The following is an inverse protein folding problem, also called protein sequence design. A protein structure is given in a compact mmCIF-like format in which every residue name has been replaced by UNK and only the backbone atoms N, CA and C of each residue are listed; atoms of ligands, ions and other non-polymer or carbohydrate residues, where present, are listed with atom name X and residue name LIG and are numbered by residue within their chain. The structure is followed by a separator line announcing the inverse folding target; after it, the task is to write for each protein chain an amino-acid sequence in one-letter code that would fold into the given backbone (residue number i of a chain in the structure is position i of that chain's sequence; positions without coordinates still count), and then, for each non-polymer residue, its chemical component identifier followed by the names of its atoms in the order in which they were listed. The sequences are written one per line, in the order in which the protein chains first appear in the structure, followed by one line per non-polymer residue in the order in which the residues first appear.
data_IF_926698227663
#
_entry.id   IF_926698227663
#
_cell.length_a   1.000
_cell.length_b   1.000
_cell.length_c   1.000
_cell.angle_alpha   90.00
_cell.angle_beta   90.00
_cell.angle_gamma   90.00
#
_symmetry.space_group_name_H-M   'P 1'
#
loop_
_entity.id
_entity.type
_entity.pdbx_description
1 polymer ?
#
# COMPACT_ATOMS: atom_id res chain seq x y z
N UNK A 1 -19.28 -60.19 35.77
CA UNK A 1 -19.48 -60.16 34.15
C UNK A 1 -19.39 -58.55 34.35
N UNK A 2 -18.03 -58.19 33.97
CA UNK A 2 -17.64 -56.82 33.47
C UNK A 2 -17.96 -56.39 32.37
N UNK A 3 -18.10 -55.25 31.83
CA UNK A 3 -18.44 -54.71 30.86
C UNK A 3 -17.53 -53.71 30.26
N UNK A 4 -16.45 -53.82 30.02
CA UNK A 4 -15.08 -53.05 29.16
C UNK A 4 -15.80 -52.31 28.07
N UNK A 5 -16.12 -50.73 28.07
CA UNK A 5 -16.82 -49.91 27.13
C UNK A 5 -15.44 -49.39 26.51
N UNK A 6 -15.23 -49.56 25.31
CA UNK A 6 -14.48 -49.06 24.38
C UNK A 6 -14.88 -47.58 24.28
N UNK A 7 -13.76 -46.96 24.42
CA UNK A 7 -13.68 -45.35 24.39
C UNK A 7 -12.68 -44.59 23.50
N UNK A 8 -11.97 -45.69 22.43
CA UNK A 8 -11.14 -44.63 21.37
C UNK A 8 -10.98 -43.87 20.70
N UNK A 9 -12.29 -43.78 19.93
CA UNK A 9 -12.45 -43.80 18.56
C UNK A 9 -12.80 -42.05 18.60
N UNK A 10 -13.47 -41.71 19.42
CA UNK A 10 -13.83 -39.77 19.33
C UNK A 10 -12.86 -38.95 19.72
N UNK A 11 -11.60 -39.56 19.77
CA UNK A 11 -10.82 -38.74 20.31
C UNK A 11 -10.07 -38.55 19.18
N UNK A 12 -9.69 -39.02 17.36
CA UNK A 12 -9.13 -39.14 16.71
C UNK A 12 -10.27 -38.39 15.78
N UNK A 13 -10.89 -37.95 15.93
CA UNK A 13 -11.85 -37.16 14.96
C UNK A 13 -12.02 -35.37 14.79
N UNK A 14 -11.71 -34.92 16.22
CA UNK A 14 -11.70 -33.65 16.60
C UNK A 14 -10.77 -32.83 16.10
N UNK A 15 -9.53 -33.27 16.18
CA UNK A 15 -8.20 -33.14 15.15
C UNK A 15 -8.39 -33.06 13.47
N UNK A 16 -8.62 -34.24 13.46
CA UNK A 16 -9.11 -34.04 11.67
C UNK A 16 -10.01 -32.68 11.24
N UNK A 17 -11.13 -32.62 11.91
CA UNK A 17 -12.28 -31.62 11.31
C UNK A 17 -11.91 -30.29 11.83
N UNK A 18 -10.86 -30.15 13.11
CA UNK A 18 -10.19 -28.77 13.04
C UNK A 18 -9.16 -28.55 11.75
N UNK A 19 -8.52 -29.47 11.20
CA UNK A 19 -7.52 -28.98 10.20
C UNK A 19 -8.55 -28.86 8.54
N UNK A 20 -9.22 -29.65 8.89
CA UNK A 20 -10.46 -29.66 7.33
C UNK A 20 -11.12 -28.33 7.96
N UNK A 21 -11.31 -27.39 8.79
CA UNK A 21 -12.00 -26.48 9.10
C UNK A 21 -10.78 -25.21 8.93
N UNK A 22 -9.92 -25.23 9.11
CA UNK A 22 -8.67 -24.45 8.86
C UNK A 22 -8.25 -24.44 7.07
N UNK A 23 -8.15 -25.53 6.47
CA UNK A 23 -8.01 -25.55 5.03
C UNK A 23 -8.97 -25.07 4.22
N UNK A 24 -10.42 -25.10 4.91
CA UNK A 24 -11.63 -24.65 3.96
C UNK A 24 -11.54 -22.95 4.35
N UNK A 25 -10.86 -22.14 5.28
CA UNK A 25 -10.49 -20.58 5.35
C UNK A 25 -9.59 -19.95 4.59
N UNK A 26 -8.88 -20.81 3.30
CA UNK A 26 -7.61 -20.06 2.99
C UNK A 26 -8.44 -19.55 1.45
N UNK A 27 -8.43 -18.20 1.32
CA UNK A 27 -8.70 -17.64 0.09
C UNK A 27 -8.29 -17.91 -1.36
N UNK A 28 -9.53 -18.28 -2.10
CA UNK A 28 -9.32 -19.26 -3.57
C UNK A 28 -8.77 -18.05 -3.88
N UNK A 29 -7.25 -18.57 -4.15
CA UNK A 29 -6.65 -17.48 -5.25
C UNK A 29 -6.93 -18.49 -6.60
N UNK A 30 -7.69 -17.91 -7.54
CA UNK A 30 -7.70 -18.15 -8.96
C UNK A 30 -7.58 -17.52 -9.74
N UNK A 31 -6.07 -17.65 -10.56
CA UNK A 31 -5.66 -16.94 -12.29
C UNK A 31 -6.69 -16.70 -13.19
N UNK A 32 -6.67 -15.49 -13.26
CA UNK A 32 -7.87 -14.87 -14.25
C UNK A 32 -7.24 -15.58 -15.54
N UNK A 33 -8.21 -16.18 -16.33
CA UNK A 33 -8.06 -16.33 -17.86
C UNK A 33 -9.15 -15.91 -18.65
N UNK A 34 -8.59 -15.84 -19.74
CA UNK A 34 -9.24 -15.37 -20.69
C UNK A 34 -9.90 -13.90 -20.98
N UNK A 35 -10.93 -13.47 -21.56
CA UNK A 35 -11.00 -12.19 -21.69
C UNK A 35 -11.81 -11.43 -20.38
N UNK A 36 -11.36 -11.67 -18.92
CA UNK A 36 -11.07 -11.49 -18.05
C UNK A 36 -9.58 -11.06 -17.73
N UNK A 37 -8.94 -11.81 -18.16
CA UNK A 37 -7.61 -11.64 -18.02
C UNK A 37 -7.64 -10.31 -18.61
N UNK A 38 -7.80 -10.40 -19.93
CA UNK A 38 -7.44 -8.92 -20.80
C UNK A 38 -8.21 -7.51 -19.81
N UNK A 39 -8.96 -8.10 -19.85
CA UNK A 39 -9.82 -6.88 -18.29
C UNK A 39 -8.98 -6.03 -17.47
N UNK A 40 -8.24 -7.29 -16.46
CA UNK A 40 -7.33 -7.17 -15.47
C UNK A 40 -6.27 -6.34 -16.06
N UNK A 41 -5.30 -6.73 -17.09
CA UNK A 41 -4.29 -6.21 -17.87
C UNK A 41 -4.88 -4.98 -18.07
N UNK A 42 -5.70 -4.54 -18.43
CA UNK A 42 -5.57 -2.90 -19.20
C UNK A 42 -6.26 -2.32 -17.89
N UNK A 43 -6.96 -2.89 -16.66
CA UNK A 43 -7.26 -2.06 -15.89
C UNK A 43 -6.09 -1.85 -14.85
N UNK A 44 -4.77 -2.42 -14.66
CA UNK A 44 -3.94 -1.89 -13.91
C UNK A 44 -2.84 -1.16 -14.79
N UNK A 45 -2.86 -1.34 -16.24
CA UNK A 45 -1.84 -1.02 -17.13
C UNK A 45 -2.24 0.53 -17.10
N UNK A 46 -3.98 1.03 -17.06
CA UNK A 46 -4.16 1.98 -17.43
C UNK A 46 -4.21 3.09 -16.14
N UNK A 47 -4.02 2.69 -15.16
CA UNK A 47 -4.15 2.82 -13.66
C UNK A 47 -3.05 4.15 -14.01
N UNK A 48 -1.74 3.88 -14.12
CA UNK A 48 -0.77 5.19 -14.40
C UNK A 48 -1.06 6.24 -14.78
N UNK A 49 -2.05 6.51 -16.06
CA UNK A 49 -1.94 7.30 -17.03
C UNK A 49 -3.18 7.97 -16.22
N UNK A 50 -3.66 7.77 -15.61
CA UNK A 50 -4.90 8.46 -14.56
C UNK A 50 -4.61 10.01 -13.94
N UNK A 51 -3.39 9.94 -13.69
CA UNK A 51 -2.89 11.08 -12.84
C UNK A 51 -2.20 11.72 -13.87
N UNK A 52 -2.92 13.12 -13.84
CA UNK A 52 -2.28 14.03 -14.21
C UNK A 52 -1.80 14.86 -13.83
N UNK A 53 0.11 15.44 -14.07
CA UNK A 53 0.83 15.94 -13.77
C UNK A 53 0.94 17.96 -14.42
N UNK A 54 0.82 19.11 -13.50
CA UNK A 54 1.56 18.74 -12.52
C UNK A 54 0.61 18.19 -11.56
N UNK A 55 1.08 17.59 -10.29
CA UNK A 55 0.64 17.30 -9.25
C UNK A 55 0.82 18.13 -7.82
N UNK A 56 -0.08 19.07 -7.16
CA UNK A 56 0.08 19.64 -6.06
C UNK A 56 -0.52 18.97 -5.33
N UNK A 57 -0.58 18.65 -4.20
CA UNK A 57 -1.38 18.28 -2.82
C UNK A 57 -1.01 18.22 -1.51
N UNK A 58 -1.73 18.98 -0.57
CA UNK A 58 -1.74 18.70 0.52
C UNK A 58 -2.35 17.39 1.79
N UNK A 59 -1.55 17.06 2.41
CA UNK A 59 -2.33 16.15 3.75
C UNK A 59 -2.01 16.44 5.08
N UNK A 60 -3.48 16.37 5.60
CA UNK A 60 -3.49 16.36 7.23
C UNK A 60 -3.42 14.87 7.11
N UNK A 61 -1.88 14.31 8.39
CA UNK A 61 -2.19 13.12 8.89
C UNK A 61 -1.53 12.66 10.50
N UNK A 62 -1.24 11.57 10.64
CA UNK A 62 -0.94 10.91 12.09
C UNK A 62 -0.14 9.71 11.53
N UNK A 63 1.13 9.74 12.11
CA UNK A 63 1.65 8.83 12.18
C UNK A 63 1.87 7.73 13.64
N UNK A 64 2.04 6.76 13.64
CA UNK A 64 1.62 5.59 14.44
C UNK A 64 2.68 4.95 14.11
N UNK A 65 3.79 5.07 15.45
CA UNK A 65 4.99 4.49 15.56
C UNK A 65 4.73 3.09 16.24
N UNK A 66 5.25 2.14 16.12
CA UNK A 66 5.61 0.58 17.19
C UNK A 66 5.40 0.87 18.29
N UNK A 67 6.25 1.73 18.63
CA UNK A 67 6.21 2.44 20.43
C UNK A 67 6.03 4.05 20.47
N UNK A 68 5.21 4.43 21.32
CA UNK A 68 5.03 6.01 21.51
C UNK A 68 3.99 6.40 21.48
N UNK A 69 3.67 7.81 21.11
CA UNK A 69 2.55 7.96 21.44
C UNK A 69 2.27 8.59 19.55
N UNK A 70 0.58 9.17 19.31
CA UNK A 70 1.03 9.52 17.53
C UNK A 70 1.13 10.86 17.38
N UNK A 71 2.38 10.88 16.46
CA UNK A 71 2.23 12.13 16.09
C UNK A 71 1.96 12.66 15.06
N UNK A 72 1.00 13.87 14.98
CA UNK A 72 0.56 14.55 14.11
C UNK A 72 1.40 15.24 12.65
N UNK A 73 0.56 15.19 11.83
CA UNK A 73 1.99 15.77 11.00
C UNK A 73 1.13 16.53 9.74
N UNK A 74 1.83 17.60 9.00
CA UNK A 74 1.33 17.84 7.38
C UNK A 74 2.34 17.33 6.40
N UNK A 75 1.32 16.77 5.43
CA UNK A 75 2.44 16.47 4.39
C UNK A 75 1.94 17.54 3.25
N UNK A 76 3.18 18.21 2.46
CA UNK A 76 3.18 19.20 0.96
C UNK A 76 3.75 17.86 -0.35
N UNK A 77 2.70 17.43 -1.37
CA UNK A 77 3.30 16.99 -2.57
C UNK A 77 3.72 18.31 -3.59
N UNK A 78 4.54 18.01 -4.19
CA UNK A 78 4.58 19.03 -5.61
C UNK A 78 5.40 18.21 -6.39
N UNK A 79 4.59 17.71 -7.65
CA UNK A 79 5.01 16.46 -8.46
C UNK A 79 4.84 17.50 -10.05
N UNK A 80 6.03 18.12 -10.84
CA UNK A 80 5.82 18.42 -12.24
C UNK A 80 5.91 17.46 -12.84
N UNK A 81 6.39 16.38 -12.29
CA UNK A 81 6.53 14.76 -13.28
C UNK A 81 6.31 13.86 -12.53
N UNK A 82 6.44 12.77 -12.85
CA UNK A 82 6.51 11.53 -12.51
C UNK A 82 8.04 11.29 -12.23
N UNK A 83 9.03 11.74 -12.99
CA UNK A 83 10.49 11.62 -12.29
C UNK A 83 11.35 12.76 -11.57
N UNK A 84 10.13 13.93 -11.41
CA UNK A 84 10.81 14.91 -10.63
C UNK A 84 9.35 15.08 -9.44
N UNK A 85 10.00 15.03 -7.69
CA UNK A 85 8.70 15.10 -7.07
C UNK A 85 9.15 15.27 -5.65
N UNK A 86 8.93 16.20 -5.15
CA UNK A 86 9.25 16.35 -3.41
C UNK A 86 7.81 16.15 -2.83
N UNK A 87 7.91 16.02 -1.18
CA UNK A 87 6.97 15.60 -0.63
C UNK A 87 7.74 16.10 1.07
N UNK A 88 7.19 17.30 1.27
CA UNK A 88 7.59 17.42 2.45
C UNK A 88 6.88 17.66 3.29
N UNK A 89 7.34 17.03 4.89
CA UNK A 89 6.69 16.40 6.46
C UNK A 89 6.58 17.51 6.96
N UNK A 90 5.64 18.33 7.79
CA UNK A 90 5.92 19.48 8.59
C UNK A 90 5.24 18.82 9.95
N UNK A 91 5.56 19.45 11.23
CA UNK A 91 4.61 19.53 12.41
C UNK A 91 3.93 20.26 12.07
N UNK A 92 2.78 20.38 13.10
CA UNK A 92 1.48 20.78 12.97
C UNK A 92 1.23 22.74 12.88
N UNK A 93 2.93 23.04 13.53
CA UNK A 93 2.86 24.56 13.58
C UNK A 93 4.00 25.31 12.33
N UNK A 94 3.86 24.17 11.42
CA UNK A 94 4.56 24.37 9.86
C UNK A 94 6.21 24.42 9.86
N UNK A 95 6.77 23.73 11.08
CA UNK A 95 8.25 23.50 10.61
C UNK A 95 8.60 22.34 9.69
N UNK A 96 9.66 22.43 9.24
CA UNK A 96 9.71 21.19 8.35
C UNK A 96 10.45 19.86 9.73
N UNK A 97 10.09 18.90 9.51
CA UNK A 97 10.39 17.41 9.94
C UNK A 97 11.51 16.94 9.01
N UNK A 98 11.00 16.45 7.82
CA UNK A 98 11.79 15.83 6.73
C UNK A 98 11.19 16.01 5.20
N UNK A 99 12.18 16.42 4.57
CA UNK A 99 11.55 16.08 2.76
C UNK A 99 12.45 15.00 1.92
N UNK A 100 11.61 14.79 1.29
CA UNK A 100 11.74 13.65 0.40
C UNK A 100 11.66 13.94 -1.37
N UNK A 101 13.12 14.06 -2.16
CA UNK A 101 12.91 14.15 -3.01
C UNK A 101 13.46 12.77 -4.01
N UNK A 102 12.32 12.75 -5.11
CA UNK A 102 12.29 11.99 -5.82
C UNK A 102 12.42 12.12 -6.91
N UNK A 103 13.96 11.63 -7.59
CA UNK A 103 14.30 11.66 -9.05
C UNK A 103 13.87 10.50 -10.08
N UNK A 104 12.93 9.94 -9.72
CA UNK A 104 12.60 8.60 -10.43
C UNK A 104 13.10 7.37 -10.21
N UNK A 105 14.09 7.86 -9.71
CA UNK A 105 15.50 6.66 -9.46
C UNK A 105 16.16 6.28 -8.04
N UNK A 106 16.26 7.63 -7.50
CA UNK A 106 16.31 7.26 -5.68
C UNK A 106 15.06 8.32 -5.01
N UNK A 107 15.22 7.84 -3.98
CA UNK A 107 14.27 8.45 -3.30
C UNK A 107 15.50 9.26 -2.19
N UNK A 108 15.76 10.58 -2.04
CA UNK A 108 16.72 11.21 -0.77
C UNK A 108 15.77 12.05 0.12
N UNK A 109 16.32 11.35 1.47
CA UNK A 109 15.83 12.41 2.62
C UNK A 109 16.32 13.00 3.17
N UNK A 110 16.01 14.35 3.61
CA UNK A 110 16.54 14.85 4.41
C UNK A 110 16.04 15.16 5.46
N UNK A 111 17.02 15.74 6.18
CA UNK A 111 16.09 16.59 7.69
C UNK A 111 15.85 17.76 7.66
N UNK A 112 14.53 17.85 8.11
CA UNK A 112 14.17 19.46 8.15
C UNK A 112 14.51 20.20 9.81
N UNK A 113 14.59 21.45 10.16
CA UNK A 113 14.81 21.69 11.20
C UNK A 113 13.88 21.44 12.70
N UNK A 114 13.28 20.70 12.41
CA UNK A 114 12.25 20.23 13.67
C UNK A 114 11.70 18.62 13.44
N UNK A 115 13.10 18.00 12.75
CA UNK A 115 13.37 16.71 12.22
C UNK A 115 14.01 15.96 14.14
N UNK A 116 14.38 16.64 15.11
CA UNK A 116 15.19 16.10 16.81
C UNK A 116 13.55 15.92 17.07
N UNK A 117 12.51 16.94 17.20
CA UNK A 117 11.46 17.21 17.52
C UNK A 117 10.37 16.00 17.49
N UNK A 118 10.81 15.25 16.39
CA UNK A 118 9.85 14.02 15.60
C UNK A 118 10.69 13.05 15.95
N UNK A 119 11.25 12.91 16.65
CA UNK A 119 12.88 11.92 16.52
C UNK A 119 13.10 11.77 15.59
N UNK A 120 12.61 12.30 14.18
CA UNK A 120 13.38 11.39 12.94
C UNK A 120 14.85 11.72 12.93
N UNK A 121 15.71 10.56 12.24
CA UNK A 121 17.14 10.50 12.32
C UNK A 121 17.14 10.20 10.90
N UNK A 122 18.08 11.18 10.17
CA UNK A 122 18.00 11.34 8.90
C UNK A 122 18.28 9.73 8.24
N UNK A 123 17.97 9.63 6.86
CA UNK A 123 18.35 8.63 6.13
C UNK A 123 18.66 8.55 5.02
N UNK A 124 19.68 6.92 4.32
CA UNK A 124 20.80 7.52 3.60
C UNK A 124 20.13 7.41 2.52
N UNK A 125 19.95 7.95 1.18
CA UNK A 125 18.91 8.10 0.16
C UNK A 125 18.84 6.39 -0.56
N UNK A 126 17.57 6.11 -1.05
CA UNK A 126 17.36 4.70 -1.33
C UNK A 126 17.18 4.69 -2.71
N UNK A 127 17.93 3.72 -3.34
CA UNK A 127 17.41 3.21 -5.09
C UNK A 127 16.47 2.40 -5.03
N UNK A 128 15.15 3.27 -5.61
CA UNK A 128 14.27 2.88 -5.26
C UNK A 128 13.65 2.02 -6.71
N UNK A 129 14.49 2.75 -7.92
CA UNK A 129 13.98 2.72 -9.12
C UNK A 129 13.32 3.85 -9.92
N UNK A 130 12.23 3.45 -10.75
CA UNK A 130 11.20 4.70 -11.18
C UNK A 130 10.01 4.26 -10.53
N UNK A 131 10.58 4.81 -9.61
CA UNK A 131 8.48 4.96 -8.50
C UNK A 131 8.29 6.20 -8.94
N UNK A 132 6.76 6.42 -9.05
CA UNK A 132 6.17 7.87 -8.59
C UNK A 132 5.25 7.87 -7.16
N UNK A 133 6.13 8.72 -5.97
CA UNK A 133 5.15 8.76 -4.58
C UNK A 133 3.89 9.72 -5.28
N UNK A 134 4.04 11.12 -5.91
CA UNK A 134 2.58 11.86 -6.30
C UNK A 134 1.75 10.26 -7.11
N UNK A 135 1.92 9.24 -7.74
CA UNK A 135 0.97 8.46 -7.98
C UNK A 135 0.70 7.75 -7.23
N UNK A 136 1.63 7.50 -6.09
CA UNK A 136 1.08 6.79 -5.09
C UNK A 136 -0.17 7.00 -4.36
N UNK A 137 0.46 8.67 -3.77
CA UNK A 137 -0.51 9.43 -2.91
C UNK A 137 -1.96 9.48 -3.61
N UNK A 138 -1.74 9.71 -4.91
CA UNK A 138 -2.96 9.65 -6.42
C UNK A 138 -4.14 8.77 -6.46
N UNK A 139 -3.61 7.19 -5.59
CA UNK A 139 -4.21 6.06 -6.12
C UNK A 139 -3.66 5.83 -6.81
N UNK A 140 -2.47 5.51 -7.37
CA UNK A 140 -2.28 4.56 -9.00
C UNK A 140 -0.86 4.22 -8.65
N UNK A 141 -0.58 2.83 -9.21
CA UNK A 141 0.82 2.32 -9.06
C UNK A 141 1.67 3.38 -9.13
N UNK A 142 2.93 3.33 -8.18
CA UNK A 142 4.37 4.13 -8.32
C UNK A 142 4.78 3.54 -9.02
N UNK A 143 5.07 2.23 -9.44
CA UNK A 143 5.87 1.73 -11.06
C UNK A 143 4.84 1.69 -11.79
N UNK A 144 5.30 1.60 -13.13
CA UNK A 144 4.97 1.35 -14.21
C UNK A 144 4.48 -0.05 -14.29
N UNK A 145 3.44 -0.57 -14.46
CA UNK A 145 3.40 -1.96 -14.40
C UNK A 145 4.01 -2.75 -16.06
N UNK A 146 4.82 -3.76 -15.40
CA UNK A 146 4.90 -4.63 -16.42
C UNK A 146 4.61 -5.55 -16.71
N UNK A 147 3.94 -5.72 -18.08
CA UNK A 147 3.80 -7.00 -18.65
C UNK A 147 4.23 -8.35 -17.84
N UNK A 148 3.78 -9.13 -16.58
CA UNK A 148 4.45 -10.09 -16.45
C UNK A 148 3.89 -11.19 -15.82
N UNK A 149 2.86 -11.09 -14.50
CA UNK A 149 2.66 -12.16 -13.99
C UNK A 149 0.81 -12.35 -14.43
N UNK A 150 0.63 -13.53 -14.68
CA UNK A 150 -1.33 -13.25 -14.55
C UNK A 150 -1.83 -12.52 -13.42
N UNK A 151 -3.24 -11.96 -13.84
CA UNK A 151 -4.03 -11.49 -12.76
C UNK A 151 -4.41 -12.12 -12.28
N UNK A 152 -4.71 -12.24 -10.89
CA UNK A 152 -5.44 -13.05 -10.24
C UNK A 152 -6.92 -12.78 -9.19
N UNK A 153 -7.65 -13.35 -9.19
CA UNK A 153 -8.70 -13.25 -8.46
C UNK A 153 -8.98 -13.88 -6.95
N UNK A 154 -8.75 -12.77 -5.91
CA UNK A 154 -9.16 -13.25 -5.14
C UNK A 154 -10.75 -12.32 -4.04
N UNK A 155 -11.33 -12.96 -3.52
CA UNK A 155 -12.00 -12.05 -3.07
C UNK A 155 -12.87 -10.51 -3.53
N UNK A 156 -13.50 -11.24 -4.69
CA UNK A 156 -14.21 -10.35 -5.58
C UNK A 156 -13.09 -9.16 -6.18
N UNK A 157 -11.84 -9.15 -5.73
CA UNK A 157 -11.47 -7.90 -6.55
C UNK A 157 -10.03 -9.03 -7.16
N UNK A 158 -9.47 -7.85 -8.50
CA UNK A 158 -8.68 -8.28 -9.11
C UNK A 158 -6.80 -7.88 -8.36
N UNK A 159 -6.13 -9.07 -7.91
CA UNK A 159 -5.08 -8.98 -7.69
C UNK A 159 -3.61 -9.35 -9.36
N UNK A 160 -2.76 -8.16 -8.73
CA UNK A 160 -0.81 -8.24 -10.20
C UNK A 160 -0.03 -8.15 -9.13
N UNK A 161 0.93 -9.02 -9.48
CA UNK A 161 1.88 -8.83 -8.93
C UNK A 161 2.86 -8.50 -10.32
N UNK A 162 4.26 -7.77 -9.91
CA UNK A 162 5.13 -8.06 -11.22
C UNK A 162 6.71 -7.97 -10.58
N UNK A 163 7.06 -8.61 -9.53
CA UNK A 163 7.81 -8.68 -8.26
C UNK A 163 8.42 -7.42 -7.89
N UNK A 164 7.92 -6.50 -8.12
CA UNK A 164 8.22 -5.08 -7.53
C UNK A 164 7.09 -4.75 -7.12
N UNK A 165 6.16 -5.03 -7.44
CA UNK A 165 4.83 -4.87 -6.64
C UNK A 165 3.65 -5.15 -6.43
N UNK A 166 2.80 -5.44 -5.35
CA UNK A 166 1.28 -5.93 -5.57
C UNK A 166 0.49 -4.91 -5.79
N UNK A 167 -0.70 -5.33 -6.42
CA UNK A 167 -1.55 -4.28 -6.82
C UNK A 167 -3.07 -5.01 -6.47
N UNK A 168 -3.64 -4.36 -5.72
CA UNK A 168 -4.98 -4.97 -5.61
C UNK A 168 -6.16 -3.98 -5.99
N UNK A 169 -7.38 -4.07 -6.71
CA UNK A 169 -8.43 -3.55 -7.65
C UNK A 169 -9.46 -3.57 -6.14
N UNK A 170 -10.50 -2.69 -5.96
CA UNK A 170 -11.86 -2.59 -5.59
C UNK A 170 -12.26 -4.15 -5.93
N UNK A 171 -13.07 -4.36 -4.83
CA UNK A 171 -14.32 -5.29 -5.43
C UNK A 171 -14.89 -4.55 -6.65
N UNK A 172 -15.35 -3.87 -7.11
CA UNK A 172 -15.87 -2.96 -8.13
C UNK A 172 -15.08 -2.98 -9.48
N UNK A 173 -13.82 -3.50 -9.05
CA UNK A 173 -13.05 -3.25 -10.63
C UNK A 173 -12.93 -1.73 -11.25
N UNK A 174 -13.30 -0.92 -10.29
CA UNK A 174 -13.57 0.46 -10.95
C UNK A 174 -11.96 1.25 -10.57
N UNK A 175 -11.20 0.68 -9.45
CA UNK A 175 -10.15 1.78 -8.79
C UNK A 175 -8.80 0.73 -8.36
N UNK A 176 -7.76 1.24 -7.42
CA UNK A 176 -6.84 0.63 -7.02
C UNK A 176 -7.33 0.57 -5.30
N UNK A 177 -7.52 -0.40 -4.45
CA UNK A 177 -7.93 -0.53 -3.21
C UNK A 177 -6.54 -0.39 -2.44
N UNK A 178 -5.65 -1.13 -2.89
CA UNK A 178 -4.70 -1.21 -1.52
C UNK A 178 -3.34 -1.89 -3.15
N UNK A 179 -2.14 -1.60 -2.47
CA UNK A 179 -0.75 -1.76 -3.30
C UNK A 179 0.26 -2.47 -2.47
N UNK A 180 0.81 -3.01 -2.29
CA UNK A 180 2.01 -3.32 -1.83
C UNK A 180 3.28 -2.90 -2.58
N UNK A 181 4.82 -2.49 -2.15
CA UNK A 181 5.89 -1.71 -2.57
C UNK A 181 7.26 -2.38 -2.13
N UNK A 182 8.18 -3.49 -2.83
CA UNK A 182 8.90 -3.98 -2.70
C UNK A 182 10.29 -2.95 -3.23
N UNK A 183 10.85 -2.26 -1.58
CA UNK A 183 12.08 -1.54 -2.04
C UNK A 183 13.25 -2.26 -1.73
N UNK A 184 14.78 -1.96 -2.19
CA UNK A 184 15.79 -2.62 -1.18
C UNK A 184 15.89 -2.44 0.16
N UNK A 185 15.39 -3.60 1.19
CA UNK A 185 15.95 -3.14 2.56
C UNK A 185 14.20 -3.04 3.11
N UNK A 186 12.97 -2.95 2.35
CA UNK A 186 11.91 -1.97 2.76
C UNK A 186 10.70 -2.96 2.07
N UNK A 187 9.80 -3.12 2.92
CA UNK A 187 8.56 -3.62 2.72
C UNK A 187 7.28 -1.96 2.75
N UNK A 188 6.38 -1.38 2.08
CA UNK A 188 5.73 -0.59 1.98
C UNK A 188 4.66 -0.69 1.42
N UNK A 189 3.14 -0.94 2.18
CA UNK A 189 2.26 -1.14 1.98
C UNK A 189 1.18 0.26 1.77
N UNK A 190 0.28 0.01 0.98
CA UNK A 190 -0.34 1.54 1.05
C UNK A 190 -2.00 0.97 0.78
N UNK A 191 -3.12 1.39 1.92
CA UNK A 191 -4.27 0.96 1.37
C UNK A 191 -5.19 2.34 1.16
N UNK A 192 -6.04 2.26 0.31
CA UNK A 192 -6.79 3.34 0.08
C UNK A 192 -8.56 3.07 0.77
N UNK A 193 -8.74 3.52 1.88
CA UNK A 193 -9.82 2.85 2.37
C UNK A 193 -10.98 3.88 2.30
N UNK A 194 -12.18 3.38 2.24
CA UNK A 194 -13.40 4.05 1.81
C UNK A 194 -13.32 4.77 0.21
N UNK A 195 -12.41 4.14 -0.77
CA UNK A 195 -12.28 4.92 -1.88
C UNK A 195 -13.63 4.82 -2.90
N UNK A 196 -14.63 5.14 -3.00
CA UNK A 196 -15.93 5.47 -4.21
C UNK A 196 -16.01 5.97 -5.68
N UNK A 197 -14.61 6.94 -5.53
CA UNK A 197 -14.55 7.75 -7.22
C UNK A 197 -13.32 7.04 -7.58
N UNK A 198 -13.05 7.68 -9.03
CA UNK A 198 -11.61 7.88 -9.69
C UNK A 198 -11.24 8.70 -9.39
N UNK A 199 -11.35 9.82 -8.17
CA UNK A 199 -10.85 10.95 -7.95
C UNK A 199 -9.43 10.78 -7.02
N UNK A 200 -8.46 11.19 -6.74
CA UNK A 200 -7.02 11.37 -5.75
C UNK A 200 -7.96 10.48 -4.57
N UNK A 201 -7.65 9.74 -3.88
CA UNK A 201 -7.85 9.14 -2.47
C UNK A 201 -8.27 10.01 -1.55
N UNK A 202 -9.26 10.86 -0.86
CA UNK A 202 -9.39 11.80 0.55
C UNK A 202 -8.56 10.84 1.86
N UNK A 203 -8.73 9.13 1.30
CA UNK A 203 -7.78 8.32 2.74
C UNK A 203 -6.91 7.63 2.02
N UNK A 204 -5.33 7.92 3.09
CA UNK A 204 -4.50 7.18 2.69
C UNK A 204 -3.84 6.39 4.15
N UNK A 205 -3.88 5.40 3.84
CA UNK A 205 -2.63 4.09 4.93
C UNK A 205 -1.51 4.13 4.37
N UNK A 206 -0.43 4.48 5.10
CA UNK A 206 0.70 4.14 4.30
C UNK A 206 1.22 3.10 5.22
N UNK A 207 2.01 1.96 5.28
CA UNK A 207 2.64 1.30 6.44
C UNK A 207 4.09 0.91 6.35
N UNK A 208 5.30 1.67 6.79
CA UNK A 208 6.93 0.79 6.41
C UNK A 208 7.24 0.58 7.82
N UNK A 209 7.98 0.05 7.57
CA UNK A 209 8.89 -0.75 8.77
C UNK A 209 8.19 -0.88 10.33
N UNK A 210 6.41 -1.28 10.41
CA UNK A 210 6.10 -1.11 11.50
C UNK A 210 5.43 0.04 11.88
N UNK A 211 5.72 1.81 11.09
CA UNK A 211 5.06 2.58 11.41
C UNK A 211 3.69 3.03 10.41
N UNK A 212 3.27 3.12 11.03
CA UNK A 212 1.85 3.45 9.99
C UNK A 212 0.93 4.68 10.24
N UNK A 213 1.09 5.43 9.06
CA UNK A 213 0.87 6.53 8.92
C UNK A 213 -0.39 6.75 7.83
N UNK A 214 -1.53 7.95 8.67
CA UNK A 214 -3.29 7.86 7.86
C UNK A 214 -3.01 9.36 7.55
N UNK A 215 -3.15 9.35 6.20
CA UNK A 215 -3.20 10.38 5.60
C UNK A 215 -4.38 10.89 5.28
N UNK A 216 -4.79 11.99 5.00
CA UNK A 216 -6.66 12.54 4.92
C UNK A 216 -5.92 13.84 3.86
N UNK A 217 -6.14 14.00 2.67
CA UNK A 217 -6.09 14.71 1.39
C UNK A 217 -7.16 16.22 1.92
N UNK A 218 -6.62 17.38 2.04
CA UNK A 218 -7.28 18.64 2.40
C UNK A 218 -7.81 18.96 0.95
N UNK A 219 -8.72 19.97 1.90
CA UNK A 219 -9.89 20.49 0.63
C UNK A 219 -8.69 21.51 -0.08
N UNK A 220 -8.70 21.91 -1.34
CA UNK A 220 -8.59 22.66 -1.88
C UNK A 220 -9.06 23.87 -1.99
#
# INVERSE_FOLDING_TARGET
MNFRGTKPALRAVAPLLAVAALCACAPSRTIVTGPEADRAEKFFAGLPGRVVFPVKASYSGTAVPVAGDDVPFVAGVSAPSPEEEMVGLYDPFGRGVAFLENDGRRVAISRGPAADLAGFRGADPLDTGPVSLARILSGAPGYIVAPAEAARYEDGAWSLSDGRQSLRSDPGRRFLAGAEYRVPGMRVTVDYPGRESSDPPERIVLSVRGVKFTLRRDAE
#
